data_IF_910619949380
#
_entry.id   IF_910619949380
#
_cell.length_a   1.000
_cell.length_b   1.000
_cell.length_c   1.000
_cell.angle_alpha   90.00
_cell.angle_beta   90.00
_cell.angle_gamma   90.00
#
_symmetry.space_group_name_H-M   'P 1'
#
loop_
_entity.id
_entity.type
_entity.pdbx_description
1 polymer ?
#
# COMPACT_ATOMS: atom_id res chain seq x y z
N UNK A 1 -35.75 -1.53 -29.04
CA UNK A 1 -35.21 -2.39 -27.77
C UNK A 1 -33.92 -1.69 -27.98
N UNK A 2 -33.58 -1.34 -27.04
CA UNK A 2 -31.69 -1.14 -27.23
C UNK A 2 -31.42 -2.41 -25.91
N UNK A 3 -30.79 -3.71 -26.09
CA UNK A 3 -30.10 -4.65 -25.22
C UNK A 3 -28.83 -3.91 -24.50
N UNK A 4 -29.04 -3.68 -23.34
CA UNK A 4 -27.82 -3.47 -22.70
C UNK A 4 -26.74 -4.22 -22.88
N UNK A 5 -26.29 -4.29 -23.54
CA UNK A 5 -25.17 -5.32 -23.86
C UNK A 5 -23.83 -5.09 -22.91
N UNK A 6 -23.11 -5.88 -21.70
CA UNK A 6 -21.81 -5.92 -20.99
C UNK A 6 -21.50 -6.78 -21.24
N UNK A 7 -20.19 -6.00 -21.66
CA UNK A 7 -19.29 -6.26 -22.08
C UNK A 7 -18.31 -6.57 -20.78
N UNK A 8 -17.65 -8.16 -20.33
CA UNK A 8 -16.64 -8.22 -19.56
C UNK A 8 -15.63 -8.47 -20.21
N UNK A 9 -14.59 -7.13 -19.82
CA UNK A 9 -13.32 -7.13 -20.62
C UNK A 9 -12.29 -7.15 -19.61
N UNK A 10 -11.24 -8.10 -20.06
CA UNK A 10 -10.55 -8.26 -18.94
C UNK A 10 -9.15 -7.33 -19.09
N UNK A 11 -9.68 -6.06 -19.23
CA UNK A 11 -8.69 -5.13 -19.99
C UNK A 11 -9.24 -3.64 -19.65
N UNK A 12 -9.61 -3.78 -18.57
CA UNK A 12 -9.65 -2.40 -17.37
C UNK A 12 -8.48 -2.25 -16.29
N UNK A 13 -8.11 -1.05 -15.94
CA UNK A 13 -7.43 -1.12 -15.09
C UNK A 13 -7.66 -1.36 -13.35
N UNK A 14 -9.30 -1.35 -13.47
CA UNK A 14 -9.63 -1.65 -12.28
C UNK A 14 -9.70 -3.20 -12.29
N UNK A 15 -9.57 -3.76 -11.37
CA UNK A 15 -9.96 -5.64 -10.84
C UNK A 15 -10.40 -5.65 -9.81
N UNK A 16 -11.27 -5.96 -10.01
CA UNK A 16 -12.70 -6.93 -9.08
C UNK A 16 -12.54 -8.21 -8.45
N UNK A 17 -12.37 -8.46 -7.44
CA UNK A 17 -12.70 -9.73 -6.38
C UNK A 17 -13.39 -9.87 -5.76
N UNK A 18 -13.94 -10.89 -5.73
CA UNK A 18 -14.89 -11.41 -4.78
C UNK A 18 -14.91 -12.36 -3.64
N UNK A 19 -15.54 -12.44 -2.96
CA UNK A 19 -15.00 -12.93 -1.51
C UNK A 19 -16.40 -13.45 -0.57
N UNK A 20 -16.56 -14.40 0.03
CA UNK A 20 -17.94 -14.40 1.07
C UNK A 20 -17.21 -13.80 1.84
N UNK A 21 -18.22 -13.34 2.85
CA UNK A 21 -17.88 -12.55 4.22
C UNK A 21 -18.93 -12.99 5.12
N UNK A 22 -18.81 -13.18 6.35
CA UNK A 22 -19.85 -13.08 7.44
C UNK A 22 -20.73 -11.80 7.65
N UNK A 23 -21.70 -11.67 7.59
CA UNK A 23 -22.46 -10.24 7.89
C UNK A 23 -22.05 -10.08 9.15
N UNK A 24 -21.64 -8.76 9.76
CA UNK A 24 -21.36 -8.43 10.77
C UNK A 24 -21.86 -6.67 11.20
N UNK A 25 -21.68 -5.90 12.03
CA UNK A 25 -21.72 -4.69 12.07
C UNK A 25 -21.40 -3.53 11.57
N UNK A 26 -20.20 -4.25 10.42
CA UNK A 26 -19.71 -3.24 9.25
C UNK A 26 -20.59 -3.11 7.73
N UNK A 27 -21.68 -3.73 7.65
CA UNK A 27 -22.69 -3.91 6.71
C UNK A 27 -23.41 -2.66 6.79
N UNK A 28 -23.05 -1.51 6.91
CA UNK A 28 -23.90 -0.28 6.91
C UNK A 28 -24.37 -0.04 5.40
N UNK A 29 -25.62 0.34 5.39
CA UNK A 29 -26.24 0.61 4.24
C UNK A 29 -25.31 1.17 3.03
N UNK A 30 -24.69 2.33 3.06
CA UNK A 30 -23.56 2.26 2.06
C UNK A 30 -22.95 0.87 1.24
N UNK A 31 -22.27 -0.07 2.50
CA UNK A 31 -21.49 -0.41 2.03
C UNK A 31 -22.46 -2.31 1.28
N UNK A 32 -23.68 -2.03 2.22
CA UNK A 32 -24.56 -3.11 1.22
C UNK A 32 -25.16 -2.61 -0.24
N UNK A 33 -25.05 -1.65 -0.61
CA UNK A 33 -25.74 -1.43 -1.95
C UNK A 33 -24.10 -1.32 -3.02
N UNK A 34 -22.96 -0.68 -2.42
CA UNK A 34 -21.56 -1.04 -2.64
C UNK A 34 -20.69 -1.90 -3.36
N UNK A 35 -21.32 -3.09 -2.31
CA UNK A 35 -20.53 -4.39 -1.70
C UNK A 35 -20.83 -5.55 -2.39
N UNK A 36 -22.25 -5.86 -2.42
CA UNK A 36 -23.07 -6.52 -2.84
C UNK A 36 -23.12 -6.84 -3.94
N UNK A 37 -23.35 -7.93 -4.76
CA UNK A 37 -23.83 -8.14 -6.26
C UNK A 37 -25.31 -8.57 -6.00
N UNK A 38 -25.33 -9.28 -5.08
CA UNK A 38 -26.88 -9.40 -4.83
C UNK A 38 -28.00 -9.19 -4.91
N UNK A 39 -28.72 -8.82 -5.52
CA UNK A 39 -30.21 -7.57 -5.33
C UNK A 39 -30.88 -8.17 -4.35
N UNK A 40 -31.61 -9.45 -4.44
CA UNK A 40 -32.44 -9.68 -3.12
C UNK A 40 -31.62 -9.51 -1.25
N UNK A 41 -30.39 -10.41 -1.79
CA UNK A 41 -30.12 -10.06 -0.33
C UNK A 41 -29.58 -8.41 -0.19
N UNK A 42 -29.26 -7.74 -1.41
CA UNK A 42 -29.10 -6.19 -0.40
C UNK A 42 -30.70 -5.60 0.04
N UNK A 43 -31.89 -6.36 -0.78
CA UNK A 43 -33.06 -5.74 -0.56
C UNK A 43 -33.49 -6.10 1.00
N UNK A 44 -33.19 -7.37 1.26
CA UNK A 44 -33.60 -8.00 2.63
C UNK A 44 -32.54 -7.54 3.58
N UNK A 45 -31.14 -6.96 3.65
CA UNK A 45 -30.39 -6.63 4.69
C UNK A 45 -31.02 -5.21 4.66
N UNK A 46 -31.38 -4.64 3.57
CA UNK A 46 -31.62 -3.01 3.42
C UNK A 46 -32.85 -2.47 4.70
N UNK A 47 -34.20 -3.90 4.30
CA UNK A 47 -34.96 -3.18 5.25
C UNK A 47 -34.90 -3.71 6.70
N UNK A 48 -33.78 -4.85 6.51
CA UNK A 48 -33.94 -5.38 8.26
C UNK A 48 -33.19 -4.25 8.49
N UNK A 49 -32.11 -3.82 8.17
CA UNK A 49 -31.61 -2.60 8.52
C UNK A 49 -31.98 -1.23 9.40
N UNK A 50 -33.27 -0.96 8.08
CA UNK A 50 -34.22 -0.22 8.56
C UNK A 50 -35.25 0.05 9.12
N UNK A 51 -35.39 -1.36 9.53
CA UNK A 51 -36.65 -2.05 10.69
C UNK A 51 -35.67 -1.80 11.98
N UNK A 52 -34.96 -1.81 12.28
CA UNK A 52 -33.48 -2.04 13.34
C UNK A 52 -32.91 -0.69 13.46
N UNK A 53 -33.75 0.44 12.97
CA UNK A 53 -33.70 1.83 13.38
C UNK A 53 -32.51 2.23 12.69
N UNK A 54 -31.77 1.47 11.59
CA UNK A 54 -30.70 2.29 10.90
C UNK A 54 -29.81 1.74 11.44
N UNK A 55 -29.26 0.90 12.79
CA UNK A 55 -28.19 1.09 13.63
C UNK A 55 -27.70 -0.70 13.16
N UNK A 56 -26.60 -1.12 12.28
CA UNK A 56 -25.96 -2.28 12.45
C UNK A 56 -25.25 -3.19 13.14
N UNK A 57 -25.15 -2.61 14.24
CA UNK A 57 -24.65 -3.29 15.80
C UNK A 57 -25.69 -4.26 15.94
N UNK A 58 -26.93 -3.49 15.82
CA UNK A 58 -28.22 -4.19 15.95
C UNK A 58 -28.35 -5.24 15.28
N UNK A 59 -29.11 -4.52 13.70
CA UNK A 59 -29.07 -5.47 12.47
C UNK A 59 -28.50 -6.59 12.58
N UNK A 60 -27.27 -6.68 12.45
CA UNK A 60 -25.95 -7.78 12.44
C UNK A 60 -25.41 -8.42 13.98
N UNK A 61 -26.01 -8.10 14.63
CA UNK A 61 -25.72 -8.98 16.17
C UNK A 61 -26.12 -10.31 15.58
N UNK A 62 -26.19 -11.34 16.47
CA UNK A 62 -26.01 -12.78 16.41
C UNK A 62 -27.99 -12.63 16.16
N UNK A 63 -28.62 -12.20 17.00
CA UNK A 63 -30.22 -11.92 17.72
C UNK A 63 -30.84 -11.07 16.48
N UNK A 64 -30.08 -9.92 15.73
CA UNK A 64 -30.61 -9.59 14.56
C UNK A 64 -30.79 -10.74 13.30
N UNK A 65 -29.45 -11.12 13.20
CA UNK A 65 -29.41 -12.22 11.77
C UNK A 65 -30.47 -13.21 12.12
N UNK A 66 -30.46 -13.96 13.11
CA UNK A 66 -31.77 -14.88 13.31
C UNK A 66 -32.88 -14.38 13.28
N UNK A 67 -33.35 -12.82 13.68
CA UNK A 67 -34.62 -12.32 13.06
C UNK A 67 -34.46 -12.06 12.02
N UNK A 68 -33.65 -11.41 11.54
CA UNK A 68 -33.63 -11.21 9.95
C UNK A 68 -34.09 -12.44 9.40
N UNK A 69 -33.68 -13.17 9.52
CA UNK A 69 -34.00 -15.10 8.55
C UNK A 69 -34.98 -15.55 8.88
N UNK A 70 -35.51 -15.03 10.70
CA UNK A 70 -37.22 -15.52 10.79
C UNK A 70 -38.05 -14.84 9.79
N UNK A 71 -37.80 -13.71 9.16
CA UNK A 71 -38.56 -12.84 8.70
C UNK A 71 -38.29 -12.51 7.43
N UNK A 72 -37.43 -13.64 6.50
CA UNK A 72 -36.65 -13.27 5.30
C UNK A 72 -37.61 -13.25 4.06
N UNK A 73 -38.61 -13.79 4.37
CA UNK A 73 -40.07 -13.96 3.06
C UNK A 73 -40.56 -12.45 3.55
N UNK A 74 -40.78 -11.50 4.33
CA UNK A 74 -41.27 -10.51 4.68
C UNK A 74 -40.76 -9.48 3.76
N UNK A 75 -39.45 -9.34 4.06
CA UNK A 75 -38.45 -8.82 3.72
C UNK A 75 -37.50 -8.86 2.20
N UNK A 76 -38.11 -9.66 1.97
CA UNK A 76 -38.08 -10.06 0.19
C UNK A 76 -39.16 -9.90 -0.88
N UNK A 77 -39.95 -9.16 -0.29
CA UNK A 77 -41.72 -8.87 -1.14
C UNK A 77 -42.44 -10.34 -1.36
N UNK A 78 -42.32 -10.72 0.17
CA UNK A 78 -43.01 -12.64 -0.65
C UNK A 78 -42.18 -13.56 -1.04
N UNK A 79 -41.61 -13.43 -1.45
CA UNK A 79 -40.51 -14.55 -2.03
C UNK A 79 -39.64 -15.06 -1.29
N UNK A 80 -39.51 -16.66 -1.66
CA UNK A 80 -38.74 -17.37 -0.49
C UNK A 80 -37.57 -17.21 -0.60
N UNK A 81 -36.43 -17.35 0.05
CA UNK A 81 -34.85 -17.06 0.62
C UNK A 81 -34.74 -17.82 1.06
N UNK A 82 -33.12 -18.86 1.43
CA UNK A 82 -32.61 -19.16 2.48
C UNK A 82 -32.00 -18.65 3.43
N UNK A 83 -31.60 -19.25 4.83
CA UNK A 83 -31.65 -17.97 5.78
C UNK A 83 -29.85 -18.14 4.93
N UNK A 84 -29.35 -16.59 5.34
CA UNK A 84 -28.61 -15.76 5.10
C UNK A 84 -27.47 -15.39 6.44
N UNK A 85 -26.31 -16.02 6.19
CA UNK A 85 -25.35 -15.78 7.55
C UNK A 85 -23.81 -14.88 6.90
N UNK A 86 -23.88 -15.62 5.46
CA UNK A 86 -22.86 -14.53 4.95
C UNK A 86 -23.26 -14.10 3.32
N UNK A 87 -22.73 -13.46 2.93
CA UNK A 87 -22.81 -12.40 1.97
C UNK A 87 -21.63 -12.62 0.73
N UNK A 88 -21.51 -12.24 -0.66
CA UNK A 88 -20.65 -12.66 -1.33
C UNK A 88 -20.61 -11.02 -1.51
N UNK A 89 -19.56 -10.26 -1.09
CA UNK A 89 -19.12 -8.90 -1.81
C UNK A 89 -17.98 -9.12 -2.74
N UNK A 90 -18.04 -8.20 -3.75
CA UNK A 90 -16.93 -7.71 -4.17
C UNK A 90 -16.05 -6.59 -3.75
N UNK A 91 -15.07 -6.57 -4.44
CA UNK A 91 -14.05 -5.04 -4.08
C UNK A 91 -13.24 -5.27 -5.01
N UNK A 92 -12.75 -3.61 -5.41
CA UNK A 92 -11.66 -3.54 -5.95
C UNK A 92 -10.41 -3.54 -5.30
N UNK A 93 -9.08 -4.38 -5.66
CA UNK A 93 -8.26 -4.70 -5.10
C UNK A 93 -7.36 -5.17 -6.06
N UNK A 94 -5.56 -4.81 -5.67
CA UNK A 94 -4.80 -5.50 -6.17
C UNK A 94 -4.38 -7.03 -6.02
N UNK A 95 -5.07 -7.84 -6.02
CA UNK A 95 -4.66 -8.84 -5.36
C UNK A 95 -4.00 -10.14 -6.68
N UNK A 96 -3.06 -10.49 -6.65
CA UNK A 96 -1.91 -11.48 -7.35
C UNK A 96 -2.06 -12.95 -7.27
N UNK A 97 -2.39 -13.85 -7.76
CA UNK A 97 -2.29 -15.38 -8.14
C UNK A 97 -1.28 -16.18 -7.00
N UNK A 98 -1.25 -17.16 -6.26
CA UNK A 98 -0.41 -17.37 -4.96
C UNK A 98 0.54 -18.61 -6.42
N UNK A 99 -0.24 -18.36 -7.42
CA UNK A 99 0.88 -19.74 -8.16
C UNK A 99 -0.14 -19.78 -9.47
N UNK A 100 0.62 -20.10 -10.45
CA UNK A 100 0.36 -20.14 -12.08
C UNK A 100 -0.02 -21.49 -12.04
N UNK A 101 -0.22 -22.48 -11.64
CA UNK A 101 -0.70 -24.32 -11.98
C UNK A 101 -2.12 -24.19 -10.86
N UNK A 102 -3.11 -24.97 -11.50
CA UNK A 102 -4.09 -25.69 -10.62
C UNK A 102 -4.65 -25.30 -9.84
N UNK A 103 -5.11 -25.52 -8.39
CA UNK A 103 -5.65 -24.81 -7.29
C UNK A 103 -5.26 -22.99 -7.29
N UNK A 104 -3.59 -23.02 -7.12
CA UNK A 104 -2.85 -21.73 -6.62
C UNK A 104 -3.24 -20.79 -7.86
N UNK A 105 -3.76 -21.41 -9.11
CA UNK A 105 -3.96 -20.00 -9.94
C UNK A 105 -5.38 -19.44 -9.75
N UNK A 106 -5.90 -19.84 -9.12
CA UNK A 106 -7.59 -19.35 -8.47
C UNK A 106 -7.59 -18.74 -6.71
N UNK A 107 -6.22 -18.85 -6.33
CA UNK A 107 -6.09 -18.39 -4.91
C UNK A 107 -5.82 -17.23 -5.22
N UNK A 108 -5.78 -15.87 -4.33
CA UNK A 108 -5.27 -14.98 -4.79
C UNK A 108 -5.03 -14.20 -3.24
N UNK A 109 -3.81 -13.19 -3.45
CA UNK A 109 -3.09 -12.74 -2.07
C UNK A 109 -2.86 -11.42 -2.34
N UNK A 110 -2.96 -9.91 -1.23
CA UNK A 110 -3.02 -8.89 -1.68
C UNK A 110 -1.91 -8.35 -0.51
N UNK A 111 -1.18 -7.59 -1.68
CA UNK A 111 -0.30 -7.33 0.12
C UNK A 111 -1.01 -6.17 1.04
N UNK A 112 -1.05 -6.38 2.55
CA UNK A 112 -1.76 -5.39 2.97
C UNK A 112 -2.03 -3.97 2.72
N UNK A 113 -3.45 -3.40 2.83
CA UNK A 113 -3.42 -1.99 1.96
C UNK A 113 -2.52 -1.35 2.92
N UNK A 114 -1.78 -0.85 2.44
CA UNK A 114 -0.68 0.61 2.62
C UNK A 114 0.57 -0.01 2.80
N UNK A 115 1.00 -1.44 2.25
CA UNK A 115 2.13 -2.11 2.44
C UNK A 115 2.82 -1.58 0.90
N UNK A 116 3.46 -0.39 0.96
CA UNK A 116 4.34 -0.33 -0.20
C UNK A 116 5.81 -1.02 0.12
N UNK A 117 6.27 -1.87 0.09
CA UNK A 117 7.56 -2.44 0.47
C UNK A 117 8.83 -1.62 -0.55
N UNK A 118 9.12 -1.38 -1.63
CA UNK A 118 9.69 -1.11 -2.35
C UNK A 118 9.72 0.49 -2.70
N UNK A 119 10.97 1.13 -2.59
CA UNK A 119 10.73 2.81 -3.20
C UNK A 119 12.01 3.31 -4.05
N UNK A 120 11.46 3.31 -5.38
CA UNK A 120 12.56 3.54 -5.97
C UNK A 120 12.65 5.41 -6.43
N UNK A 121 14.47 5.20 -6.02
CA UNK A 121 14.86 6.68 -6.37
C UNK A 121 15.83 6.39 -7.85
N UNK A 122 14.93 7.33 -8.67
CA UNK A 122 15.84 7.85 -9.88
C UNK A 122 17.03 9.13 -9.64
N UNK A 123 17.69 9.22 -10.59
CA UNK A 123 18.28 10.45 -10.29
C UNK A 123 18.94 10.66 -11.78
N UNK A 124 18.68 11.91 -12.50
CA UNK A 124 18.49 12.58 -13.57
C UNK A 124 19.20 13.78 -13.62
N UNK A 125 20.63 14.05 -14.12
CA UNK A 125 21.58 15.17 -14.46
C UNK A 125 21.10 16.35 -15.66
N UNK A 126 20.97 16.93 -15.36
CA UNK A 126 20.59 18.21 -15.89
C UNK A 126 21.26 19.40 -15.87
N UNK A 127 22.08 19.43 -16.83
CA UNK A 127 22.92 21.00 -16.77
C UNK A 127 21.58 22.09 -16.79
N UNK A 128 22.28 23.12 -15.31
CA UNK A 128 21.89 24.70 -15.76
C UNK A 128 22.07 25.19 -16.73
N UNK A 129 20.83 25.88 -17.53
CA UNK A 129 21.57 27.07 -18.31
C UNK A 129 22.07 27.59 -18.32
N UNK A 130 21.90 28.34 -16.83
CA UNK A 130 22.43 29.29 -16.46
C UNK A 130 23.95 29.31 -16.00
N UNK A 131 23.99 28.30 -15.34
CA UNK A 131 25.47 28.35 -14.25
C UNK A 131 26.90 27.42 -15.18
N UNK A 132 25.80 26.56 -16.03
CA UNK A 132 26.72 25.31 -16.91
C UNK A 132 26.95 24.38 -15.50
N UNK A 133 26.83 24.07 -14.40
CA UNK A 133 26.43 23.37 -13.38
C UNK A 133 25.47 22.46 -13.43
N UNK A 134 26.25 20.92 -13.49
CA UNK A 134 25.65 20.03 -13.34
C UNK A 134 24.24 19.75 -12.11
N UNK A 135 23.05 19.88 -12.26
CA UNK A 135 22.53 19.88 -11.27
C UNK A 135 21.36 17.82 -10.84
N UNK A 136 21.68 17.42 -10.20
CA UNK A 136 21.13 16.06 -10.41
C UNK A 136 19.53 16.81 -9.22
N UNK A 137 18.98 15.95 -10.42
CA UNK A 137 17.36 15.59 -9.52
C UNK A 137 17.13 14.91 -9.57
N UNK A 138 16.20 13.77 -8.37
CA UNK A 138 15.96 12.69 -8.14
C UNK A 138 13.89 12.85 -8.23
N UNK A 139 13.94 11.28 -9.00
CA UNK A 139 12.14 11.42 -8.99
C UNK A 139 12.05 10.60 -8.04
N UNK A 140 10.86 9.64 -7.55
CA UNK A 140 10.37 8.69 -6.53
C UNK A 140 9.55 8.12 -7.13
N UNK A 141 9.14 6.91 -6.57
CA UNK A 141 7.89 6.02 -6.40
C UNK A 141 8.20 4.82 -5.86
N UNK A 142 6.99 4.29 -5.00
CA UNK A 142 6.72 2.88 -4.72
C UNK A 142 6.24 2.02 -5.58
N UNK A 143 7.01 0.66 -5.74
CA UNK A 143 6.70 -0.38 -6.18
C UNK A 143 5.88 -1.41 -5.86
N UNK A 144 5.07 -1.64 -6.16
CA UNK A 144 4.36 -3.12 -5.41
C UNK A 144 5.41 -4.21 -5.71
N UNK A 145 4.87 -5.24 -4.65
CA UNK A 145 5.83 -6.13 -4.12
C UNK A 145 5.60 -7.06 -5.39
N UNK A 146 4.00 -7.26 -5.87
CA UNK A 146 4.09 -8.10 -6.85
C UNK A 146 4.71 -7.68 -7.85
N UNK A 147 4.84 -6.66 -8.61
CA UNK A 147 5.84 -6.38 -10.09
C UNK A 147 7.10 -6.50 -9.53
N UNK A 148 8.15 -6.48 -8.41
CA UNK A 148 9.12 -6.52 -8.20
C UNK A 148 9.37 -7.93 -8.39
N UNK A 149 8.77 -8.74 -7.80
CA UNK A 149 8.54 -10.43 -7.81
C UNK A 149 8.63 -11.25 -8.97
N UNK A 150 7.63 -10.15 -9.85
CA UNK A 150 7.41 -11.04 -11.48
C UNK A 150 8.44 -10.32 -12.15
N UNK A 151 9.19 -9.54 -11.86
CA UNK A 151 10.20 -8.91 -13.04
C UNK A 151 11.42 -9.50 -11.98
N UNK A 152 11.87 -10.13 -10.89
CA UNK A 152 13.09 -10.82 -10.30
C UNK A 152 13.05 -12.47 -11.08
N UNK A 153 11.79 -13.01 -10.86
CA UNK A 153 11.30 -14.01 -11.98
C UNK A 153 11.31 -14.54 -13.08
N UNK A 154 11.95 -12.70 -14.26
CA UNK A 154 12.25 -12.82 -15.40
C UNK A 154 13.66 -12.82 -15.77
N UNK A 155 14.06 -12.86 -14.58
CA UNK A 155 16.03 -11.78 -14.26
C UNK A 155 15.98 -10.79 -14.59
N UNK A 156 14.94 -9.80 -14.51
CA UNK A 156 14.59 -8.25 -14.80
C UNK A 156 15.35 -7.54 -13.90
N UNK A 157 15.71 -6.38 -13.53
CA UNK A 157 15.77 -5.28 -12.52
C UNK A 157 14.79 -4.94 -11.43
N UNK A 158 14.83 -5.52 -9.76
CA UNK A 158 13.50 -5.02 -9.34
C UNK A 158 12.71 -4.11 -9.46
N UNK A 159 13.43 -3.10 -9.99
CA UNK A 159 12.10 -2.22 -10.44
C UNK A 159 12.05 -1.50 -11.68
N UNK A 160 11.09 -1.35 -12.24
CA UNK A 160 11.24 -0.65 -13.50
C UNK A 160 12.43 0.57 -13.60
N UNK A 161 12.28 0.78 -15.02
CA UNK A 161 12.90 1.83 -15.43
C UNK A 161 12.20 3.20 -15.88
N UNK A 162 12.37 4.49 -15.29
CA UNK A 162 11.48 5.70 -15.83
C UNK A 162 10.83 6.19 -16.38
N UNK A 163 10.00 6.85 -16.26
CA UNK A 163 9.07 7.07 -18.13
C UNK A 163 10.66 7.51 -19.27
N UNK A 164 11.41 7.58 -18.74
CA UNK A 164 12.78 8.57 -19.66
C UNK A 164 13.62 7.20 -19.87
N UNK A 165 13.32 5.90 -19.87
CA UNK A 165 14.12 4.65 -19.71
C UNK A 165 15.46 4.28 -18.83
N UNK A 166 15.52 5.21 -18.28
CA UNK A 166 16.62 5.41 -16.71
C UNK A 166 16.24 4.29 -15.36
N UNK A 167 17.23 3.47 -15.23
CA UNK A 167 16.83 2.02 -14.47
C UNK A 167 17.30 3.25 -12.87
N UNK A 168 16.68 2.50 -11.93
CA UNK A 168 16.65 3.23 -10.34
C UNK A 168 18.09 2.95 -10.10
N UNK A 169 18.28 4.78 -9.53
CA UNK A 169 19.82 4.81 -8.50
C UNK A 169 19.83 3.78 -7.65
N UNK A 170 18.73 4.20 -7.17
CA UNK A 170 18.51 3.11 -5.47
C UNK A 170 17.03 2.69 -5.59
N UNK A 171 17.11 1.61 -4.48
CA UNK A 171 15.61 0.75 -4.51
C UNK A 171 16.22 0.67 -2.64
N UNK A 172 14.64 1.39 -1.83
CA UNK A 172 14.76 1.61 -0.37
C UNK A 172 13.54 0.65 0.10
N UNK A 173 13.66 -0.39 1.17
CA UNK A 173 12.74 -1.14 1.51
C UNK A 173 12.69 -0.80 3.08
N UNK A 174 11.64 -1.20 3.94
CA UNK A 174 11.18 -0.81 5.51
C UNK A 174 12.89 -1.73 5.72
N UNK A 175 13.53 -0.98 7.25
CA UNK A 175 14.70 -1.43 7.78
C UNK A 175 15.85 -1.17 7.12
N UNK A 176 15.86 -0.36 5.61
CA UNK A 176 17.05 -0.27 4.85
C UNK A 176 17.86 1.04 6.10
N UNK A 177 19.08 1.09 6.04
CA UNK A 177 19.80 2.10 6.59
C UNK A 177 20.32 2.88 5.68
N UNK A 178 20.19 4.06 5.71
CA UNK A 178 20.73 5.79 4.78
C UNK A 178 21.13 6.41 5.37
N UNK A 179 22.16 6.97 4.95
CA UNK A 179 23.71 8.07 5.14
C UNK A 179 23.15 9.38 4.61
N UNK A 180 22.73 10.17 5.38
CA UNK A 180 22.41 11.69 4.60
C UNK A 180 23.91 12.61 4.83
N UNK A 181 24.36 12.89 3.40
CA UNK A 181 25.21 14.13 4.02
C UNK A 181 25.33 15.27 3.78
N UNK A 182 26.27 16.04 4.56
CA UNK A 182 26.43 17.35 4.21
C UNK A 182 27.00 17.85 3.14
N UNK A 183 26.84 19.43 2.82
CA UNK A 183 26.73 20.34 1.89
C UNK A 183 28.08 19.80 1.92
N UNK A 184 29.61 20.03 2.77
CA UNK A 184 30.77 19.53 1.81
C UNK A 184 30.96 18.34 1.57
N UNK A 185 30.26 17.13 2.28
CA UNK A 185 30.45 15.95 1.69
C UNK A 185 29.58 15.84 0.52
N UNK A 186 28.77 16.48 -0.06
CA UNK A 186 28.17 16.94 -1.49
C UNK A 186 28.82 17.12 -2.52
N UNK A 187 29.67 18.07 -1.88
CA UNK A 187 30.48 19.02 -3.14
C UNK A 187 32.11 18.00 -3.26
N UNK A 188 32.33 17.77 -1.92
CA UNK A 188 33.94 16.88 -2.05
C UNK A 188 33.68 15.63 -1.93
N UNK A 189 32.69 14.53 -1.88
CA UNK A 189 32.34 13.43 -2.00
C UNK A 189 32.08 13.03 -0.19
N UNK A 190 31.77 12.24 -0.33
CA UNK A 190 31.60 11.38 1.50
C UNK A 190 32.92 10.14 1.58
N UNK A 191 33.19 10.10 2.20
CA UNK A 191 34.02 9.23 3.41
C UNK A 191 33.61 8.02 3.90
N UNK A 192 33.85 6.95 3.29
CA UNK A 192 33.24 5.85 3.85
C UNK A 192 34.01 5.79 5.48
N UNK A 193 35.29 6.13 5.60
CA UNK A 193 36.34 5.62 6.57
C UNK A 193 35.31 6.59 8.01
N UNK A 194 35.12 7.51 7.55
CA UNK A 194 34.96 8.94 8.78
C UNK A 194 33.42 9.21 8.63
N UNK A 195 31.95 8.34 8.13
CA UNK A 195 30.97 8.29 8.41
C UNK A 195 30.39 9.31 9.68
N UNK A 196 29.63 10.56 9.45
CA UNK A 196 28.88 10.86 10.72
C UNK A 196 28.21 9.88 11.30
N UNK A 197 27.60 9.17 12.31
CA UNK A 197 26.81 7.81 12.52
C UNK A 197 25.46 8.66 12.83
N UNK A 198 25.37 9.87 13.16
CA UNK A 198 24.36 10.39 13.74
C UNK A 198 23.57 11.16 12.68
N UNK A 199 23.99 11.19 11.24
CA UNK A 199 23.44 10.74 10.07
C UNK A 199 22.87 10.36 9.29
N UNK A 200 22.38 8.97 10.60
CA UNK A 200 22.56 7.57 9.67
C UNK A 200 20.73 7.13 9.99
N UNK A 201 19.92 7.01 8.98
CA UNK A 201 18.39 6.75 9.40
C UNK A 201 17.98 5.60 8.77
N UNK A 202 17.30 4.98 9.33
CA UNK A 202 16.62 3.85 8.97
C UNK A 202 15.23 3.88 7.97
N UNK A 203 15.18 3.57 7.08
CA UNK A 203 13.68 3.76 6.48
C UNK A 203 12.50 2.68 6.86
N UNK A 204 11.08 3.85 7.19
CA UNK A 204 10.21 2.99 8.12
C UNK A 204 8.89 2.40 6.86
N UNK A 205 8.91 3.61 5.77
CA UNK A 205 7.71 3.64 5.00
C UNK A 205 7.84 4.20 4.28
N UNK A 206 6.98 4.05 2.88
CA UNK A 206 6.70 5.09 2.12
C UNK A 206 5.46 4.77 1.29
N UNK A 207 4.72 6.36 0.82
CA UNK A 207 3.60 6.45 -0.21
C UNK A 207 3.89 7.22 -0.79
N UNK A 208 3.45 6.64 -2.18
CA UNK A 208 3.76 7.23 -3.53
C UNK A 208 4.74 7.66 -3.80
N UNK A 209 5.22 8.81 -3.86
CA UNK A 209 6.22 9.48 -3.95
C UNK A 209 6.93 10.33 -2.71
N UNK A 210 6.40 9.78 -1.17
CA UNK A 210 6.92 10.35 0.19
C UNK A 210 7.36 9.07 0.51
N UNK A 211 9.00 9.03 1.06
CA UNK A 211 9.65 8.32 1.78
C UNK A 211 9.64 8.73 3.67
N UNK A 212 9.64 7.61 4.38
CA UNK A 212 9.10 7.86 6.19
C UNK A 212 10.42 7.41 6.62
N UNK A 213 11.32 8.30 7.64
CA UNK A 213 12.32 7.59 8.08
C UNK A 213 12.58 7.70 9.78
N UNK A 214 12.84 7.55 10.46
CA UNK A 214 13.61 7.61 11.90
C UNK A 214 15.24 7.47 11.87
N UNK A 215 15.76 7.92 12.82
CA UNK A 215 17.44 8.46 12.84
C UNK A 215 17.45 6.59 13.42
N UNK A 216 18.67 6.40 13.35
CA UNK A 216 18.61 4.62 13.66
C UNK A 216 19.20 4.50 14.76
N UNK A 217 19.67 5.59 15.61
CA UNK A 217 19.46 5.34 17.18
C UNK A 217 18.45 5.68 18.03
N UNK A 218 17.61 5.94 17.51
CA UNK A 218 16.07 5.54 17.89
C UNK A 218 15.34 4.42 17.92
N UNK A 219 14.73 3.98 19.30
CA UNK A 219 13.91 2.80 19.67
C UNK A 219 12.46 2.88 19.24
N UNK A 220 11.84 3.83 20.04
CA UNK A 220 10.32 4.22 19.92
C UNK A 220 10.44 6.07 20.81
N UNK A 221 9.23 6.60 19.82
CA UNK A 221 9.05 7.98 20.79
C UNK A 221 8.75 7.24 22.40
N UNK A 222 8.81 8.70 22.94
CA UNK A 222 8.61 8.61 24.42
C UNK A 222 6.63 8.95 24.77
N UNK A 223 7.13 10.18 23.55
CA UNK A 223 5.05 10.99 23.48
C UNK A 223 4.71 10.56 22.39
N UNK A 224 3.68 9.63 21.83
CA UNK A 224 3.13 9.39 20.83
C UNK A 224 2.67 10.75 19.89
N UNK A 225 3.20 10.98 18.96
CA UNK A 225 3.35 12.05 18.01
C UNK A 225 3.10 13.58 18.68
N UNK A 226 4.25 13.60 19.36
CA UNK A 226 5.12 14.95 19.48
C UNK A 226 6.66 14.67 19.06
N UNK A 227 7.31 13.89 19.25
CA UNK A 227 8.90 13.99 18.96
C UNK A 227 9.01 14.13 17.68
N UNK A 228 8.17 13.59 16.76
CA UNK A 228 8.46 13.19 15.40
C UNK A 228 6.96 13.95 14.35
N UNK A 229 7.26 13.98 13.33
CA UNK A 229 6.07 14.26 12.36
C UNK A 229 5.00 12.98 12.52
N UNK A 230 4.08 12.95 11.34
CA UNK A 230 2.66 12.33 10.97
C UNK A 230 3.20 10.57 11.70
N UNK A 231 2.68 9.99 12.43
CA UNK A 231 2.88 8.47 12.83
C UNK A 231 4.18 8.22 13.68
N UNK A 232 4.61 9.41 13.80
CA UNK A 232 6.08 9.07 14.70
C UNK A 232 7.69 8.55 13.48
N UNK A 233 7.23 9.26 12.82
CA UNK A 233 8.50 9.33 11.64
C UNK A 233 8.92 10.89 10.68
N UNK A 234 9.60 10.68 10.48
CA UNK A 234 10.14 11.73 9.72
C UNK A 234 10.23 11.97 8.23
N UNK A 235 10.55 13.18 7.58
CA UNK A 235 10.64 13.00 5.84
C UNK A 235 12.03 13.58 5.39
N UNK A 236 12.34 14.86 6.67
CA UNK A 236 13.55 15.47 6.30
C UNK A 236 14.78 15.25 8.38
N UNK A 237 15.81 14.94 7.34
CA UNK A 237 16.87 15.13 8.74
C UNK A 237 16.41 15.50 9.91
N UNK A 238 16.83 15.87 11.10
CA UNK A 238 17.00 16.37 12.03
C UNK A 238 18.24 17.85 12.13
N UNK A 239 18.89 17.74 11.13
CA UNK A 239 19.53 18.88 10.32
C UNK A 239 18.17 19.78 9.14
N UNK A 240 17.95 18.83 8.91
CA UNK A 240 16.56 20.12 8.13
C UNK A 240 16.59 19.67 6.55
N UNK A 241 17.67 18.68 6.27
CA UNK A 241 17.65 17.99 4.88
C UNK A 241 16.59 17.26 4.59
N UNK A 242 16.51 17.26 3.49
CA UNK A 242 15.18 15.93 2.72
C UNK A 242 15.98 15.15 2.38
N UNK A 243 15.65 13.83 3.38
CA UNK A 243 16.53 12.36 2.93
C UNK A 243 16.83 11.81 1.61
N UNK A 244 15.08 11.84 1.22
CA UNK A 244 15.20 11.12 -0.12
C UNK A 244 15.83 11.72 -1.46
N UNK A 245 16.47 12.96 -1.41
CA UNK A 245 16.94 13.80 -2.12
C UNK A 245 18.17 13.70 -1.93
N UNK A 246 19.39 13.28 -1.10
CA UNK A 246 20.90 13.50 -1.25
C UNK A 246 20.88 12.18 -0.07
N UNK A 247 20.52 11.01 0.45
CA UNK A 247 20.53 9.99 1.05
C UNK A 247 21.15 8.90 0.15
N UNK A 248 22.03 8.12 1.00
CA UNK A 248 23.02 7.20 0.19
C UNK A 248 22.68 5.81 1.11
N UNK A 249 21.96 4.75 0.49
CA UNK A 249 21.77 3.82 1.00
C UNK A 249 23.24 3.10 1.87
N UNK A 250 23.32 2.35 2.74
CA UNK A 250 24.12 1.50 3.16
C UNK A 250 23.86 0.27 3.47
N UNK A 251 24.78 -0.50 3.14
CA UNK A 251 24.84 -1.98 3.42
C UNK A 251 25.73 -2.30 4.25
N UNK A 252 25.34 -3.02 5.78
CA UNK A 252 25.88 -3.52 6.95
C UNK A 252 25.77 -5.12 6.79
N UNK A 253 26.80 -5.14 7.55
CA UNK A 253 26.57 -6.64 7.94
C UNK A 253 26.17 -6.80 9.49
N UNK A 254 25.88 -8.66 9.72
CA UNK A 254 25.39 -8.64 11.28
C UNK A 254 26.02 -8.01 12.30
N UNK A 255 26.82 -7.68 12.49
CA UNK A 255 27.80 -6.99 13.06
C UNK A 255 27.63 -5.37 13.54
N UNK A 256 26.68 -4.65 12.61
CA UNK A 256 26.92 -3.58 12.18
C UNK A 256 27.54 -2.92 11.66
N UNK A 257 28.63 -3.25 11.34
CA UNK A 257 29.54 -2.55 10.17
C UNK A 257 29.50 -2.25 8.82
N UNK A 258 29.74 -1.08 8.57
CA UNK A 258 28.87 -0.60 7.18
C UNK A 258 30.06 -1.31 6.06
N UNK A 259 29.59 -1.86 5.06
CA UNK A 259 30.42 -2.67 3.90
C UNK A 259 30.44 -1.94 2.84
N UNK A 260 28.98 -0.92 2.40
CA UNK A 260 29.17 -0.57 1.20
C UNK A 260 28.24 0.48 1.16
N UNK A 261 28.59 1.67 0.85
CA UNK A 261 27.58 2.61 0.19
C UNK A 261 27.17 2.48 -1.40
N UNK A 262 26.10 2.68 -2.05
CA UNK A 262 25.19 3.06 -2.92
C UNK A 262 25.38 1.49 -3.56
#
# INVERSE_FOLDING_TARGET
KKIKVRYFTKTTNDRYFATRKPIDSSFNKKKIEESITDTGIQKIMLRHLENMGGNPELAFSSDGLDEMNKNIRALNNGRFHQPVYKVRIYEKADKYAIGEKGQKAKKFVEAAKGTNLFFAIYENETVDKSTGEILRKRSFTTIPMNIVMNRLKQGLSPVPANDCGKDAKYVLSPNDLVYVPTKAELEHGVDMASLDKDRIYKMVSADRSNSHFVKESVASPIVNKVEFGSHNKMQCAVTGEMIKEICIPLKVDRLGNIIKMG
#
